data_IF_237839358996
#
_entry.id   IF_237839358996
#
_cell.length_a   1.000
_cell.length_b   1.000
_cell.length_c   1.000
_cell.angle_alpha   90.00
_cell.angle_beta   90.00
_cell.angle_gamma   90.00
#
_symmetry.space_group_name_H-M   'P 1'
#
loop_
_entity.id
_entity.type
_entity.pdbx_description
1 polymer ?
#
# COMPACT_ATOMS: atom_id res chain seq x y z
N UNK A 1 5.88 18.85 -11.43
CA UNK A 1 5.09 17.67 -11.07
C UNK A 1 5.61 16.72 -9.97
N UNK A 2 4.88 16.56 -9.04
CA UNK A 2 5.98 15.73 -7.80
C UNK A 2 5.88 14.27 -7.99
N UNK A 3 7.39 14.36 -9.06
CA UNK A 3 7.25 12.78 -8.97
C UNK A 3 7.12 11.31 -8.11
N UNK A 4 6.49 11.64 -6.93
CA UNK A 4 6.66 10.83 -6.10
C UNK A 4 5.70 9.24 -6.19
N UNK A 5 5.17 9.25 -7.33
CA UNK A 5 4.43 8.19 -8.04
C UNK A 5 5.26 7.26 -8.91
N UNK A 6 6.43 8.00 -9.44
CA UNK A 6 7.54 7.64 -10.25
C UNK A 6 8.49 7.09 -9.15
N UNK A 7 8.62 7.49 -8.24
CA UNK A 7 9.46 6.76 -6.39
C UNK A 7 8.86 6.18 -6.10
N UNK A 8 7.43 5.48 -6.13
CA UNK A 8 7.02 4.45 -5.74
C UNK A 8 7.32 3.14 -7.16
N UNK A 9 6.74 3.20 -7.79
CA UNK A 9 6.79 2.46 -9.07
C UNK A 9 7.98 1.61 -9.20
N UNK A 10 9.65 2.86 -8.73
CA UNK A 10 10.29 2.58 -8.83
C UNK A 10 10.79 0.90 -7.73
N UNK A 11 10.79 1.54 -6.56
CA UNK A 11 10.56 0.76 -5.43
C UNK A 11 9.55 -0.24 -5.57
N UNK A 12 8.60 -0.53 -6.10
CA UNK A 12 7.63 -1.91 -6.22
C UNK A 12 8.30 -2.30 -7.24
N UNK A 13 8.98 -2.17 -8.31
CA UNK A 13 9.58 -2.65 -9.47
C UNK A 13 10.86 -3.58 -9.04
N UNK A 14 11.94 -2.83 -7.98
CA UNK A 14 12.61 -3.30 -7.57
C UNK A 14 12.20 -4.38 -6.25
N UNK A 15 11.60 -4.03 -5.75
CA UNK A 15 10.91 -5.41 -4.75
C UNK A 15 10.79 -6.47 -5.71
N UNK A 16 9.85 -6.33 -6.69
CA UNK A 16 9.50 -7.43 -7.30
C UNK A 16 10.36 -8.15 -8.30
N UNK A 17 11.37 -7.32 -8.84
CA UNK A 17 12.75 -7.80 -9.05
C UNK A 17 13.87 -8.88 -8.34
N UNK A 18 13.77 -8.23 -6.95
CA UNK A 18 14.19 -8.64 -5.99
C UNK A 18 13.65 -10.62 -5.42
N UNK A 19 11.93 -10.08 -5.78
CA UNK A 19 11.58 -11.62 -5.13
C UNK A 19 12.17 -12.42 -6.52
N UNK A 20 11.84 -12.19 -7.70
CA UNK A 20 12.24 -12.89 -8.88
C UNK A 20 13.86 -13.55 -9.13
N UNK A 21 14.45 -12.59 -8.70
CA UNK A 21 16.10 -13.24 -8.25
C UNK A 21 15.59 -14.34 -7.50
N UNK A 22 15.42 -14.06 -6.28
CA UNK A 22 15.53 -14.85 -5.26
C UNK A 22 15.08 -16.32 -5.32
N UNK A 23 13.33 -16.53 -6.52
CA UNK A 23 13.48 -17.57 -6.64
C UNK A 23 14.37 -18.52 -7.63
N UNK A 24 15.57 -18.32 -8.09
CA UNK A 24 16.57 -18.35 -9.04
C UNK A 24 17.44 -19.16 -7.88
N UNK A 25 17.27 -18.57 -6.65
CA UNK A 25 18.17 -19.66 -5.72
C UNK A 25 17.51 -20.81 -5.06
N UNK A 26 18.51 -21.87 -4.31
CA UNK A 26 18.34 -22.41 -3.87
C UNK A 26 18.61 -22.25 -2.61
N UNK A 27 18.43 -23.61 -1.60
CA UNK A 27 18.71 -23.48 -0.31
C UNK A 27 18.02 -22.74 0.74
N UNK A 28 18.26 -22.53 2.20
CA UNK A 28 18.49 -21.66 3.07
C UNK A 28 17.98 -20.27 3.18
N UNK A 29 19.37 -19.79 2.74
CA UNK A 29 19.50 -17.94 2.12
C UNK A 29 17.90 -17.77 1.65
N UNK A 30 17.67 -18.58 0.51
CA UNK A 30 16.63 -18.24 -0.17
C UNK A 30 15.21 -18.04 0.49
N UNK A 31 15.31 -18.94 1.07
CA UNK A 31 13.85 -19.00 1.76
C UNK A 31 14.02 -18.10 3.13
N UNK A 32 14.98 -17.51 3.18
CA UNK A 32 15.29 -16.73 4.52
C UNK A 32 14.69 -15.31 3.37
N UNK A 33 15.54 -14.91 2.88
CA UNK A 33 15.59 -13.68 1.80
C UNK A 33 14.05 -13.49 1.49
N UNK A 34 13.24 -14.60 0.94
CA UNK A 34 11.89 -14.44 0.08
C UNK A 34 11.14 -14.36 1.50
N UNK A 35 11.34 -14.91 2.81
CA UNK A 35 10.07 -14.01 3.95
C UNK A 35 10.59 -12.69 3.83
N UNK A 36 11.88 -12.15 4.05
CA UNK A 36 11.90 -11.03 3.96
C UNK A 36 11.52 -9.86 3.20
N UNK A 37 11.54 -9.96 1.64
CA UNK A 37 11.60 -9.27 0.33
C UNK A 37 9.70 -9.37 0.57
N UNK A 38 9.13 -10.61 1.14
CA UNK A 38 7.48 -11.05 0.97
C UNK A 38 6.97 -9.62 1.99
N UNK A 39 7.85 -9.65 3.15
CA UNK A 39 7.20 -8.89 4.63
C UNK A 39 7.45 -7.41 3.92
N UNK A 40 8.64 -6.82 3.54
CA UNK A 40 8.46 -5.80 2.52
C UNK A 40 7.42 -5.56 1.72
N UNK A 41 7.49 -6.47 0.97
CA UNK A 41 6.51 -5.95 -0.51
C UNK A 41 5.26 -5.84 0.50
N UNK A 42 4.86 -6.56 1.52
CA UNK A 42 3.38 -6.15 2.03
C UNK A 42 3.33 -4.99 2.65
N UNK A 43 4.38 -4.55 3.58
CA UNK A 43 4.84 -3.11 4.15
C UNK A 43 4.78 -2.29 2.85
N UNK A 44 5.00 -2.78 1.63
CA UNK A 44 5.27 -1.38 1.06
C UNK A 44 3.94 -1.16 0.03
N UNK A 45 2.93 -2.03 0.03
CA UNK A 45 1.76 -2.30 -0.79
C UNK A 45 0.48 -1.20 0.29
N UNK A 46 0.36 -1.85 1.83
CA UNK A 46 -0.05 -0.45 2.58
C UNK A 46 0.69 0.44 2.45
N UNK A 47 1.78 1.06 2.53
CA UNK A 47 2.75 2.39 2.71
C UNK A 47 2.24 3.04 0.93
N UNK A 48 2.05 2.39 0.28
CA UNK A 48 1.50 3.12 -1.06
C UNK A 48 0.04 3.78 -1.01
N UNK A 49 -0.92 2.78 -0.55
CA UNK A 49 -2.65 2.81 -0.10
C UNK A 49 -2.52 4.22 0.31
N UNK A 50 -1.60 4.23 1.53
CA UNK A 50 -1.63 5.48 2.23
C UNK A 50 -1.55 6.47 2.26
N UNK A 51 0.09 6.56 1.11
CA UNK A 51 0.30 8.04 0.28
C UNK A 51 -0.45 8.22 -0.33
N UNK A 52 -1.41 7.24 -1.66
CA UNK A 52 -2.38 8.11 -1.96
C UNK A 52 -3.25 8.93 -1.35
N UNK A 53 -3.86 8.08 -0.44
CA UNK A 53 -5.08 9.08 0.62
C UNK A 53 -4.35 10.28 1.14
N UNK A 54 -2.87 10.18 1.32
CA UNK A 54 -2.57 11.24 2.16
C UNK A 54 -1.71 12.61 0.78
N UNK A 55 -1.34 12.18 0.35
CA UNK A 55 -0.95 13.12 -1.15
C UNK A 55 -2.31 13.86 -1.65
N UNK A 56 -3.72 12.64 -1.67
CA UNK A 56 -4.91 13.65 -2.40
C UNK A 56 -5.03 14.71 -0.70
N UNK A 57 -5.27 14.64 0.56
CA UNK A 57 -5.64 15.66 1.32
C UNK A 57 -4.84 16.59 1.91
N UNK A 58 -3.56 16.52 2.39
CA UNK A 58 -2.28 17.09 2.76
C UNK A 58 -1.39 17.39 2.18
N UNK A 59 -1.19 18.98 2.33
CA UNK A 59 -0.10 19.09 1.59
C UNK A 59 1.47 19.16 2.53
N UNK A 60 2.15 18.47 2.00
CA UNK A 60 3.18 18.41 2.67
C UNK A 60 4.99 18.07 1.45
N UNK A 61 5.87 18.16 2.18
CA UNK A 61 7.06 17.73 1.70
C UNK A 61 6.98 16.40 0.93
N UNK A 62 7.85 16.44 -0.14
CA UNK A 62 8.50 15.40 -0.92
C UNK A 62 8.72 14.29 -0.02
N UNK A 63 9.81 14.62 1.17
CA UNK A 63 9.96 13.39 1.83
C UNK A 63 9.18 12.90 3.17
N UNK A 64 7.96 14.12 3.79
CA UNK A 64 6.97 13.32 4.14
C UNK A 64 5.95 12.57 3.37
N UNK A 65 5.90 12.78 2.19
CA UNK A 65 5.15 11.76 1.65
C UNK A 65 5.63 10.26 1.13
N UNK A 66 7.19 10.07 1.72
CA UNK A 66 8.00 9.04 1.96
C UNK A 66 7.51 8.13 3.16
N UNK A 67 7.81 9.19 3.96
CA UNK A 67 8.95 7.90 5.13
C UNK A 67 6.67 8.50 6.41
N UNK A 68 6.16 9.05 5.93
CA UNK A 68 5.33 9.25 6.73
C UNK A 68 4.17 7.85 6.74
N UNK A 69 3.68 7.57 5.17
CA UNK A 69 2.90 6.90 4.92
C UNK A 69 3.41 5.06 5.15
N UNK A 70 4.88 5.33 5.35
CA UNK A 70 5.64 4.01 5.73
C UNK A 70 5.66 3.93 7.27
N UNK A 71 5.70 5.02 8.00
CA UNK A 71 5.56 4.74 10.05
C UNK A 71 3.75 4.50 9.85
N UNK A 72 3.32 5.12 9.15
CA UNK A 72 1.88 4.61 10.05
C UNK A 72 1.28 3.24 9.02
N UNK A 73 1.82 2.34 8.33
CA UNK A 73 1.75 1.49 7.54
C UNK A 73 2.44 0.52 9.01
N UNK A 74 3.25 0.71 9.82
CA UNK A 74 4.29 -0.39 10.85
C UNK A 74 3.03 0.19 12.20
N UNK A 75 3.02 1.34 12.49
CA UNK A 75 1.40 1.34 13.07
C UNK A 75 0.18 1.49 13.23
N UNK A 76 -0.17 1.25 12.34
CA UNK A 76 -1.95 1.28 12.36
C UNK A 76 -2.39 -0.15 12.00
N UNK A 77 -1.70 -0.86 12.76
CA UNK A 77 -2.15 -2.60 12.21
C UNK A 77 -3.64 -2.67 12.35
N UNK A 78 -4.18 -2.10 13.29
CA UNK A 78 -6.10 -2.37 13.15
C UNK A 78 -6.28 -2.01 11.93
N UNK A 79 -6.02 -0.69 11.24
CA UNK A 79 -6.99 0.13 9.88
C UNK A 79 -5.83 -1.10 8.73
N UNK A 80 -4.69 -1.76 8.87
CA UNK A 80 -4.17 -2.34 7.69
C UNK A 80 -5.12 -3.95 7.29
N UNK A 81 -5.34 -4.16 8.65
CA UNK A 81 -6.63 -5.26 8.62
C UNK A 81 -7.48 -5.07 8.06
N UNK A 82 -8.13 -4.02 8.29
CA UNK A 82 -9.51 -3.33 8.15
C UNK A 82 -9.61 -2.93 6.28
N UNK A 83 -8.14 -2.22 6.05
CA UNK A 83 -7.99 -2.15 4.57
C UNK A 83 -7.91 -3.63 3.76
N UNK A 84 -7.26 -4.52 4.23
CA UNK A 84 -6.79 -5.61 3.63
C UNK A 84 -8.29 -6.25 3.75
N UNK A 85 -9.44 -6.29 4.49
CA UNK A 85 -10.43 -7.44 4.41
C UNK A 85 -11.24 -6.51 3.57
N UNK A 86 -11.35 -5.29 3.08
CA UNK A 86 -12.30 -4.39 2.34
C UNK A 86 -11.44 -4.64 0.92
N UNK A 87 -9.88 -4.55 0.60
CA UNK A 87 -10.02 -4.97 -0.70
C UNK A 87 -10.20 -6.19 -0.83
N UNK A 88 -10.03 -7.37 0.15
CA UNK A 88 -10.47 -9.07 -0.46
C UNK A 88 -11.74 -8.79 -0.64
N UNK A 89 -13.18 -8.49 0.03
CA UNK A 89 -14.29 -7.97 -0.27
C UNK A 89 -14.59 -7.15 -1.53
N UNK A 90 -13.67 -6.36 -2.21
CA UNK A 90 -14.01 -5.67 -3.22
C UNK A 90 -13.26 -6.16 -4.10
N UNK A 91 -12.19 -7.11 -4.11
CA UNK A 91 -11.67 -8.29 -4.77
C UNK A 91 -12.55 -9.23 -5.68
N UNK A 92 -12.79 -9.72 -4.63
CA UNK A 92 -13.86 -10.80 -4.82
C UNK A 92 -15.22 -10.61 -5.43
N UNK A 93 -15.98 -8.85 -5.14
CA UNK A 93 -16.77 -8.36 -5.95
C UNK A 93 -16.29 -8.28 -7.58
N UNK A 94 -15.32 -7.97 -7.76
CA UNK A 94 -14.98 -7.32 -9.04
C UNK A 94 -14.75 -8.81 -9.57
N UNK A 95 -14.12 -10.18 -9.07
CA UNK A 95 -14.44 -11.06 -9.58
C UNK A 95 -15.58 -11.85 -10.11
N UNK A 96 -16.45 -12.14 -9.01
CA UNK A 96 -18.33 -11.85 -9.78
C UNK A 96 -18.89 -11.14 -10.94
N UNK A 97 -18.23 -10.13 -10.67
CA UNK A 97 -18.94 -9.23 -11.90
C UNK A 97 -17.72 -8.45 -12.27
N UNK A 98 -16.86 -9.18 -13.90
CA UNK A 98 -16.30 -8.58 -14.46
C UNK A 98 -16.36 -7.41 -14.98
N UNK A 99 -17.70 -7.04 -15.53
CA UNK A 99 -17.99 -5.88 -15.94
C UNK A 99 -18.17 -4.60 -15.57
N UNK A 100 -17.97 -4.80 -13.41
CA UNK A 100 -17.65 -3.77 -13.04
C UNK A 100 -16.21 -3.10 -12.76
N UNK A 101 -15.46 -3.91 -13.16
CA UNK A 101 -13.98 -3.32 -13.35
C UNK A 101 -13.70 -2.14 -14.21
N UNK A 102 -13.97 -2.20 -15.47
CA UNK A 102 -13.63 -0.71 -15.98
C UNK A 102 -14.05 0.48 -15.05
N UNK A 103 -15.10 0.34 -14.66
CA UNK A 103 -15.57 1.83 -13.33
C UNK A 103 -14.87 1.78 -12.01
N UNK A 104 -14.87 0.44 -11.38
CA UNK A 104 -14.74 0.41 -9.84
C UNK A 104 -13.04 -0.36 -9.26
N UNK A 105 -12.42 -0.81 -10.48
CA UNK A 105 -11.14 -1.35 -9.80
C UNK A 105 -10.07 -0.12 -9.37
N UNK A 106 -10.44 1.04 -9.81
CA UNK A 106 -9.58 2.06 -9.28
C UNK A 106 -10.20 2.81 -7.74
N UNK A 107 -11.80 3.12 -8.09
CA UNK A 107 -12.34 3.90 -7.49
C UNK A 107 -13.00 3.04 -6.22
N UNK A 108 -13.24 1.94 -6.27
CA UNK A 108 -14.06 0.89 -4.82
C UNK A 108 -12.70 1.15 -3.93
N UNK A 109 -11.13 0.42 -4.10
CA UNK A 109 -10.17 0.30 -3.23
C UNK A 109 -10.30 1.65 -3.16
N UNK A 110 -10.12 2.76 -3.75
CA UNK A 110 -9.27 4.10 -3.31
C UNK A 110 -10.13 4.73 -2.85
N UNK A 111 -11.88 4.50 -2.98
CA UNK A 111 -12.69 4.74 -1.34
C UNK A 111 -12.47 4.11 -0.14
N UNK A 112 -12.43 3.27 0.16
CA UNK A 112 -12.76 1.90 1.12
C UNK A 112 -11.01 2.29 2.14
N UNK A 113 -9.75 2.33 1.51
CA UNK A 113 -8.37 2.89 2.03
C UNK A 113 -9.04 4.37 2.75
N UNK A 114 -9.64 5.40 1.80
CA UNK A 114 -9.25 6.75 2.07
C UNK A 114 -10.23 6.60 3.19
N UNK A 115 -11.58 5.78 3.22
CA UNK A 115 -12.52 5.56 4.41
C UNK A 115 -11.88 5.56 5.66
N UNK A 116 -11.05 4.28 5.32
CA UNK A 116 -10.47 3.40 6.95
C UNK A 116 -9.35 4.64 7.59
N UNK A 117 -8.62 5.12 6.57
CA UNK A 117 -7.27 5.92 6.72
C UNK A 117 -8.01 7.30 7.48
N UNK A 118 -9.49 8.17 7.52
CA UNK A 118 -9.79 9.11 7.13
C UNK A 118 -9.77 9.01 8.76
N UNK A 119 -9.78 7.73 9.21
CA UNK A 119 -10.20 7.44 11.07
C UNK A 119 -9.04 7.97 11.43
N UNK A 120 -7.99 7.69 11.27
CA UNK A 120 -6.43 7.85 11.33
C UNK A 120 -6.14 9.13 11.22
N UNK A 121 -6.13 9.80 10.08
CA UNK A 121 -5.89 11.31 9.90
C UNK A 121 -6.91 12.21 10.95
N UNK A 122 -8.00 11.66 11.30
CA UNK A 122 -8.57 12.92 12.58
C UNK A 122 -8.19 12.68 13.30
N UNK A 123 -7.93 11.69 13.81
CA UNK A 123 -6.70 11.69 15.22
C UNK A 123 -5.42 13.06 15.13
N UNK A 124 -4.93 12.54 14.21
CA UNK A 124 -3.84 13.81 13.80
C UNK A 124 -3.74 14.78 13.89
N UNK A 125 -5.51 15.57 13.31
CA UNK A 125 -5.38 16.96 12.93
C UNK A 125 -6.17 17.22 14.70
N UNK A 126 -6.43 16.43 15.54
CA UNK A 126 -7.32 16.98 17.03
C UNK A 126 -5.35 17.19 17.59
N UNK A 127 -4.91 16.73 17.57
CA UNK A 127 -3.33 16.80 18.24
C UNK A 127 -2.85 17.82 17.56
N UNK A 128 -3.06 18.66 17.00
CA UNK A 128 -2.33 19.58 16.48
C UNK A 128 -3.64 21.18 17.17
#
# INVERSE_FOLDING_TARGET
MNGIGSVYLFLGALLVFDLYLVTQLKGIIALISTIVIITCLVIYVFSFFYMFSYYVHFEQTVKQYLWQPFIITLISLKQNILIGLGLTVIGFLLYQMPGLIPFALGTLPAFWVMKVALNRFRQFRVNE
#
